data_IF_343220992694
#
_entry.id   IF_343220992694
#
_cell.length_a   1.000
_cell.length_b   1.000
_cell.length_c   1.000
_cell.angle_alpha   90.00
_cell.angle_beta   90.00
_cell.angle_gamma   90.00
#
_symmetry.space_group_name_H-M   'P 1'
#
loop_
_entity.id
_entity.type
_entity.pdbx_description
1 polymer ?
#
# COMPACT_ATOMS: atom_id res chain seq x y z
N UNK A 1 24.94 20.78 -10.91
CA UNK A 1 23.73 20.73 -10.26
C UNK A 1 23.58 19.13 -10.45
N UNK A 2 23.80 18.26 -8.98
CA UNK A 2 23.81 16.92 -9.34
C UNK A 2 24.14 16.86 -7.47
N UNK A 3 23.61 16.16 -6.57
CA UNK A 3 24.00 15.46 -5.15
C UNK A 3 23.00 15.21 -3.74
N UNK A 4 21.88 14.65 -4.95
CA UNK A 4 20.92 14.03 -4.05
C UNK A 4 21.78 12.58 -3.27
N UNK A 5 21.92 13.09 -2.31
CA UNK A 5 21.75 11.88 -1.23
C UNK A 5 23.32 10.95 -1.31
N UNK A 6 24.41 11.72 -1.14
CA UNK A 6 25.46 10.98 -1.07
C UNK A 6 26.28 12.12 0.44
N UNK A 7 25.71 12.23 1.46
CA UNK A 7 27.01 11.72 2.74
C UNK A 7 26.22 12.47 3.87
N UNK A 8 25.68 11.52 4.85
CA UNK A 8 25.29 11.91 6.17
C UNK A 8 25.99 13.46 6.80
N UNK A 9 25.02 13.88 7.19
CA UNK A 9 25.06 14.98 8.65
C UNK A 9 23.39 15.92 8.17
N UNK A 10 22.45 15.33 9.12
CA UNK A 10 21.26 16.50 9.14
C UNK A 10 21.51 17.23 10.49
N UNK A 11 22.62 18.50 10.34
CA UNK A 11 22.42 19.36 11.01
C UNK A 11 22.37 20.93 10.57
N UNK A 12 20.96 21.06 10.76
CA UNK A 12 20.53 22.78 9.70
C UNK A 12 22.09 23.54 9.60
N UNK A 13 21.85 24.04 8.54
CA UNK A 13 21.90 25.65 8.14
C UNK A 13 21.30 25.89 6.73
N UNK A 14 20.14 26.30 6.14
CA UNK A 14 20.43 26.65 4.66
C UNK A 14 21.15 27.96 5.01
N UNK A 15 21.81 27.94 3.60
CA UNK A 15 22.79 29.29 3.47
C UNK A 15 21.73 30.65 2.49
N UNK A 16 20.22 30.35 2.31
CA UNK A 16 18.74 30.82 2.16
C UNK A 16 18.01 30.95 2.88
N UNK A 17 18.38 31.09 4.34
CA UNK A 17 16.96 31.57 5.48
C UNK A 17 16.07 32.42 5.13
N UNK A 18 15.41 33.07 3.67
CA UNK A 18 14.40 33.71 4.22
C UNK A 18 13.20 33.54 3.03
N UNK A 19 12.31 32.86 3.13
CA UNK A 19 10.59 32.86 2.96
C UNK A 19 10.02 31.68 3.16
N UNK A 20 9.34 31.63 4.45
CA UNK A 20 8.84 32.75 5.54
C UNK A 20 10.04 32.03 7.01
N UNK A 21 9.85 32.48 8.03
CA UNK A 21 10.30 32.33 9.51
C UNK A 21 10.23 30.98 10.00
N UNK A 22 10.58 30.25 9.76
CA UNK A 22 10.59 29.15 10.96
C UNK A 22 11.31 29.69 11.90
N UNK A 23 10.47 30.05 13.24
CA UNK A 23 11.01 30.91 14.36
C UNK A 23 12.35 28.97 15.20
N UNK A 24 13.32 29.60 15.25
CA UNK A 24 14.59 29.18 15.63
C UNK A 24 14.18 28.85 17.53
N UNK A 25 13.49 27.04 17.46
CA UNK A 25 13.40 26.45 19.12
C UNK A 25 14.78 25.56 18.43
N UNK A 26 16.19 26.02 19.38
CA UNK A 26 16.79 25.07 19.26
C UNK A 26 16.98 23.63 19.68
N UNK A 27 15.77 22.87 19.40
CA UNK A 27 15.68 21.56 19.40
C UNK A 27 15.34 20.46 18.09
N UNK A 28 15.21 21.25 16.60
CA UNK A 28 14.99 20.70 15.72
C UNK A 28 15.91 20.37 15.33
N UNK A 29 15.78 18.45 15.40
CA UNK A 29 17.20 17.64 15.03
C UNK A 29 17.31 16.51 13.55
N UNK A 30 15.69 17.25 12.59
CA UNK A 30 15.84 16.75 11.48
C UNK A 30 14.92 17.19 10.89
N UNK A 31 15.34 17.59 9.15
CA UNK A 31 14.49 18.85 8.42
C UNK A 31 14.46 17.52 7.17
N UNK A 32 13.17 16.66 6.76
CA UNK A 32 13.54 16.16 5.30
C UNK A 32 12.84 17.16 4.31
N UNK A 33 12.84 17.74 3.41
CA UNK A 33 12.61 17.91 2.14
C UNK A 33 12.34 17.01 1.26
N UNK A 34 10.82 16.36 1.25
CA UNK A 34 10.58 15.69 -0.05
C UNK A 34 9.85 16.78 -1.30
N UNK A 35 10.47 16.60 -2.65
CA UNK A 35 10.17 17.31 -4.04
C UNK A 35 9.01 16.84 -4.55
N UNK A 36 7.53 16.75 -3.24
CA UNK A 36 6.47 16.30 -4.04
C UNK A 36 4.94 17.24 -3.36
N UNK A 37 4.12 17.22 -4.29
CA UNK A 37 3.27 18.38 -3.90
C UNK A 37 2.49 17.63 -3.13
N UNK A 38 1.76 18.51 -1.82
CA UNK A 38 0.50 17.60 -0.94
C UNK A 38 -0.62 18.94 -0.65
N UNK A 39 -1.44 18.91 -1.47
CA UNK A 39 -2.18 19.83 -0.94
C UNK A 39 -3.87 19.78 -0.93
N UNK A 40 -4.25 18.82 -1.60
CA UNK A 40 -5.03 18.06 -1.44
C UNK A 40 -5.80 17.83 -0.51
N UNK A 41 -7.12 18.50 -0.23
CA UNK A 41 -7.55 18.28 1.36
C UNK A 41 -7.86 16.61 1.30
N UNK A 42 -8.30 15.91 0.81
CA UNK A 42 -8.47 14.73 0.27
C UNK A 42 -7.63 13.49 0.54
N UNK A 43 -6.30 13.93 0.06
CA UNK A 43 -4.63 13.40 0.69
C UNK A 43 -3.96 13.87 1.65
N UNK A 44 -4.61 14.72 2.20
CA UNK A 44 -4.13 15.17 3.61
C UNK A 44 -4.95 14.16 4.46
N UNK A 45 -6.04 14.15 4.69
CA UNK A 45 -6.83 13.20 5.01
C UNK A 45 -6.91 11.74 4.74
N UNK A 46 -6.29 11.31 3.51
CA UNK A 46 -5.75 9.94 3.55
C UNK A 46 -4.64 9.20 4.15
N UNK A 47 -3.68 10.78 4.44
CA UNK A 47 -2.11 10.57 5.08
C UNK A 47 -2.74 10.11 6.56
N UNK A 48 -3.26 10.96 6.90
CA UNK A 48 -4.21 11.00 8.61
C UNK A 48 -4.79 9.82 9.05
N UNK A 49 -5.67 9.47 7.95
CA UNK A 49 -6.90 8.29 8.63
C UNK A 49 -5.88 6.92 7.99
N UNK A 50 -5.10 6.85 7.08
CA UNK A 50 -4.37 5.53 7.05
C UNK A 50 -3.42 5.54 7.94
N UNK A 51 -2.58 6.12 8.90
CA UNK A 51 -1.53 6.11 10.03
C UNK A 51 -2.15 6.31 11.22
N UNK A 52 -3.78 6.70 11.92
CA UNK A 52 -4.11 6.36 12.75
C UNK A 52 -4.42 4.66 13.27
N UNK A 53 -4.23 3.90 13.24
CA UNK A 53 -3.94 2.61 13.60
C UNK A 53 -2.40 2.43 14.24
N UNK A 54 -1.50 3.13 13.83
CA UNK A 54 -0.23 2.37 14.31
C UNK A 54 0.56 4.14 14.97
N UNK A 55 -0.26 5.44 14.52
CA UNK A 55 0.41 6.61 15.87
C UNK A 55 -0.73 7.59 15.74
N UNK A 56 -1.02 8.11 17.06
CA UNK A 56 -1.26 9.03 17.37
C UNK A 56 -1.25 10.41 16.61
N UNK A 57 -2.63 10.57 15.47
CA UNK A 57 -2.19 11.36 14.52
C UNK A 57 -3.27 12.61 14.90
N UNK A 58 -2.63 13.98 14.81
CA UNK A 58 -3.53 15.02 14.94
C UNK A 58 -3.14 15.80 13.29
N UNK A 59 -4.65 16.32 13.21
CA UNK A 59 -4.61 17.25 11.90
C UNK A 59 -4.76 18.82 11.81
N UNK A 60 -4.13 19.80 11.39
CA UNK A 60 -4.41 20.96 11.53
C UNK A 60 -4.01 21.84 10.37
N UNK A 61 -5.21 22.20 9.63
CA UNK A 61 -4.96 22.70 8.36
C UNK A 61 -3.78 22.18 7.55
N UNK A 62 -2.78 22.90 7.42
CA UNK A 62 -1.66 22.55 6.45
C UNK A 62 -0.51 21.43 6.85
N UNK A 63 -0.72 21.24 8.42
CA UNK A 63 0.06 20.47 9.18
C UNK A 63 -0.91 18.76 9.47
N UNK A 64 0.24 18.17 9.54
CA UNK A 64 -0.15 16.81 10.17
C UNK A 64 0.65 16.14 11.22
N UNK A 65 0.63 15.64 12.14
CA UNK A 65 1.34 15.59 13.27
C UNK A 65 1.09 13.46 13.80
N UNK A 66 2.53 13.01 13.70
CA UNK A 66 2.54 11.70 13.97
C UNK A 66 2.99 11.76 15.42
N UNK A 67 2.50 10.81 15.87
CA UNK A 67 3.30 10.50 17.69
C UNK A 67 3.31 9.11 17.62
N UNK A 68 4.46 8.91 18.11
CA UNK A 68 5.03 7.66 18.55
C UNK A 68 5.11 7.77 20.18
N UNK A 69 4.73 6.24 20.37
CA UNK A 69 4.91 6.16 21.93
C UNK A 69 5.32 5.13 22.05
N UNK A 70 6.30 4.63 23.64
CA UNK A 70 6.81 3.90 23.85
C UNK A 70 7.30 3.57 24.98
N UNK A 71 7.55 2.15 25.53
CA UNK A 71 7.70 2.07 27.43
C UNK A 71 8.74 1.64 27.30
N UNK A 72 9.66 2.35 28.45
CA UNK A 72 11.18 1.89 28.77
C UNK A 72 10.86 1.13 30.39
N UNK A 73 11.63 0.25 30.48
CA UNK A 73 11.14 -0.39 31.86
C UNK A 73 12.79 -0.58 32.48
N UNK A 74 13.15 -0.52 33.80
CA UNK A 74 14.35 -0.57 34.27
C UNK A 74 14.49 -1.94 34.54
N UNK A 75 13.77 -2.54 34.24
CA UNK A 75 13.72 -4.53 35.48
C UNK A 75 12.54 -4.81 34.18
N UNK A 76 13.03 -6.39 33.82
CA UNK A 76 11.98 -7.03 33.04
C UNK A 76 10.26 -7.97 34.15
N UNK A 77 10.72 -7.86 35.62
CA UNK A 77 9.90 -8.34 36.30
C UNK A 77 9.38 -7.23 37.15
N UNK A 78 7.97 -6.92 36.40
CA UNK A 78 6.96 -6.00 37.04
C UNK A 78 6.85 -5.33 38.52
N UNK A 79 7.04 -7.39 39.80
CA UNK A 79 6.53 -7.45 40.53
C UNK A 79 8.25 -7.17 41.67
N UNK A 80 9.35 -6.55 41.16
CA UNK A 80 10.30 -6.82 41.34
C UNK A 80 10.40 -5.48 42.25
N UNK A 81 10.69 -5.40 43.44
CA UNK A 81 10.98 -4.45 44.38
C UNK A 81 12.07 -3.12 43.30
N UNK A 82 11.76 -2.15 42.84
CA UNK A 82 12.59 -1.26 42.35
C UNK A 82 12.11 -1.17 40.86
N UNK A 83 10.76 -1.76 40.08
CA UNK A 83 10.62 -1.69 39.12
C UNK A 83 10.02 0.02 39.00
N UNK A 84 10.60 0.78 37.51
CA UNK A 84 9.99 1.58 37.28
C UNK A 84 10.05 2.02 35.69
N UNK A 85 8.84 2.00 35.05
CA UNK A 85 8.86 3.04 34.40
C UNK A 85 8.13 4.06 33.95
N UNK A 86 8.84 4.06 32.33
CA UNK A 86 8.58 5.86 31.77
C UNK A 86 8.05 5.44 30.22
N UNK A 87 6.88 6.12 30.12
CA UNK A 87 6.06 6.31 28.70
C UNK A 87 6.94 7.41 28.04
N UNK A 88 7.61 7.11 27.28
CA UNK A 88 8.27 8.42 25.91
C UNK A 88 7.62 8.57 25.03
N UNK A 89 7.87 9.56 24.38
CA UNK A 89 7.17 9.90 23.06
C UNK A 89 8.29 10.32 22.07
N UNK A 90 7.90 10.47 20.65
CA UNK A 90 8.32 11.44 19.54
C UNK A 90 7.41 11.49 18.38
N UNK A 91 7.62 13.24 18.32
CA UNK A 91 6.34 13.54 17.39
C UNK A 91 6.91 13.98 16.11
N UNK A 92 6.67 13.93 14.79
CA UNK A 92 6.68 13.73 13.91
C UNK A 92 5.74 15.00 13.23
N UNK A 93 5.97 16.31 12.57
CA UNK A 93 5.47 17.28 11.85
C UNK A 93 5.11 16.54 10.59
N UNK A 94 4.73 16.79 9.84
CA UNK A 94 4.49 16.52 8.47
C UNK A 94 3.92 17.87 7.24
N UNK A 95 4.41 19.56 7.24
CA UNK A 95 4.24 20.18 6.61
C UNK A 95 3.97 20.23 5.41
N UNK A 96 2.30 20.56 4.81
CA UNK A 96 2.28 20.44 3.13
C UNK A 96 2.19 21.71 2.72
N UNK A 97 2.10 21.29 1.54
CA UNK A 97 1.99 22.48 0.28
C UNK A 97 2.78 21.38 -1.22
N UNK A 98 3.31 22.94 -1.84
CA UNK A 98 3.93 22.20 -2.78
C UNK A 98 5.18 21.16 -3.14
N UNK A 99 5.85 21.80 -1.92
CA UNK A 99 7.08 20.60 -1.33
C UNK A 99 6.47 20.41 0.03
N UNK A 100 7.03 18.91 0.33
CA UNK A 100 6.68 18.48 1.86
C UNK A 100 7.53 18.39 2.56
N UNK A 101 8.04 19.27 3.79
CA UNK A 101 8.82 19.29 4.97
C UNK A 101 8.40 18.39 5.95
N UNK A 102 9.03 17.12 6.19
CA UNK A 102 8.76 16.13 7.48
C UNK A 102 9.90 16.59 8.22
N UNK A 103 9.43 17.38 9.65
CA UNK A 103 10.20 17.67 10.43
C UNK A 103 10.09 16.73 11.67
N UNK A 104 11.03 17.05 12.76
CA UNK A 104 10.87 15.89 14.08
C UNK A 104 11.81 17.13 15.48
N UNK A 105 11.12 16.85 16.39
CA UNK A 105 11.89 17.31 17.53
C UNK A 105 12.24 16.25 18.92
N UNK A 106 13.38 16.19 19.07
CA UNK A 106 13.53 15.40 20.27
C UNK A 106 13.58 16.10 21.74
N UNK A 107 12.32 16.24 22.58
CA UNK A 107 12.34 17.25 23.80
C UNK A 107 13.45 16.41 24.64
N UNK A 108 14.09 17.26 25.73
CA UNK A 108 15.18 16.78 26.13
C UNK A 108 14.48 16.09 27.50
N UNK A 109 15.18 14.67 28.37
CA UNK A 109 14.53 13.37 29.19
C UNK A 109 13.82 14.14 29.87
N UNK A 110 13.88 15.26 30.57
CA UNK A 110 13.32 16.15 31.68
C UNK A 110 11.73 16.25 31.53
N UNK A 111 11.41 16.20 30.23
CA UNK A 111 10.02 16.38 29.73
C UNK A 111 9.15 14.96 30.37
N UNK A 112 10.01 14.12 30.10
CA UNK A 112 9.42 12.91 30.32
C UNK A 112 9.46 12.02 32.16
N UNK A 113 9.95 13.44 32.82
CA UNK A 113 9.93 13.23 34.74
C UNK A 113 11.61 13.04 34.93
N UNK A 114 12.58 13.27 33.62
CA UNK A 114 13.79 12.83 33.80
C UNK A 114 14.00 11.40 34.64
N UNK A 115 13.83 10.21 33.91
CA UNK A 115 14.52 9.30 34.80
C UNK A 115 15.87 8.61 34.34
N UNK A 116 16.65 8.71 35.82
CA UNK A 116 18.17 8.51 35.51
C UNK A 116 18.46 7.55 34.90
N UNK A 117 17.65 6.56 34.68
CA UNK A 117 17.60 4.55 34.13
C UNK A 117 17.92 4.38 32.96
N UNK A 118 17.46 5.30 32.12
CA UNK A 118 17.19 5.66 30.86
C UNK A 118 18.28 5.51 29.50
N UNK A 119 18.95 4.78 29.29
CA UNK A 119 20.19 4.97 28.36
C UNK A 119 19.97 5.28 27.00
N UNK A 120 20.77 5.88 26.50
CA UNK A 120 21.04 6.17 24.75
C UNK A 120 19.21 6.79 24.45
N UNK A 121 18.13 7.66 25.25
CA UNK A 121 17.38 8.20 25.45
C UNK A 121 17.39 8.88 23.48
N UNK A 122 18.63 9.45 23.57
CA UNK A 122 18.18 10.00 21.87
C UNK A 122 18.32 9.67 21.22
N UNK A 123 19.35 8.52 21.09
CA UNK A 123 19.85 7.71 19.90
C UNK A 123 18.44 6.71 19.39
N UNK A 124 17.54 6.47 20.64
CA UNK A 124 16.41 5.54 20.43
C UNK A 124 15.14 6.54 19.73
N UNK A 125 15.30 7.50 20.38
CA UNK A 125 14.15 8.93 20.32
C UNK A 125 14.47 9.12 18.11
N UNK A 126 15.84 9.29 18.13
CA UNK A 126 16.24 9.17 16.67
C UNK A 126 15.68 8.57 15.77
N UNK A 127 15.69 7.01 15.94
CA UNK A 127 15.45 5.72 15.60
C UNK A 127 14.35 5.88 15.39
N UNK A 128 13.52 6.11 16.12
CA UNK A 128 11.92 5.92 16.38
C UNK A 128 11.29 6.97 15.32
N UNK A 129 11.83 8.36 15.28
CA UNK A 129 11.79 9.48 14.48
C UNK A 129 11.40 8.94 13.09
N UNK A 130 12.96 8.69 12.33
CA UNK A 130 13.27 7.89 10.85
C UNK A 130 12.58 6.93 11.42
N UNK A 131 11.68 5.69 11.93
CA UNK A 131 11.19 4.64 11.39
C UNK A 131 9.64 5.05 11.39
N UNK A 132 9.16 6.46 11.90
CA UNK A 132 8.10 7.06 11.99
C UNK A 132 7.61 7.34 10.44
N UNK A 133 8.86 8.04 10.09
CA UNK A 133 8.93 9.02 8.47
C UNK A 133 8.91 7.84 7.54
N UNK A 134 9.91 7.02 7.65
CA UNK A 134 10.05 5.71 6.87
C UNK A 134 8.65 5.11 6.28
N UNK A 135 7.71 4.76 7.85
CA UNK A 135 6.44 4.40 7.80
C UNK A 135 5.88 5.71 7.25
N UNK A 136 5.59 6.73 7.31
CA UNK A 136 4.93 7.67 6.81
C UNK A 136 5.07 7.76 5.06
N UNK A 137 6.57 7.94 4.86
CA UNK A 137 6.59 7.63 3.63
C UNK A 137 6.31 6.88 2.67
N UNK A 138 6.21 5.26 3.60
CA UNK A 138 5.73 4.17 2.42
C UNK A 138 4.32 3.59 2.27
N UNK A 139 3.68 4.11 3.53
CA UNK A 139 2.55 3.45 3.93
C UNK A 139 1.57 4.38 3.92
N UNK A 140 1.67 5.65 2.83
CA UNK A 140 0.65 6.56 2.31
C UNK A 140 1.00 7.36 0.68
N UNK A 141 -0.03 8.35 0.50
CA UNK A 141 -0.06 8.59 -1.10
C UNK A 141 1.47 9.24 -1.06
N UNK A 142 2.31 9.87 0.16
CA UNK A 142 3.76 10.28 -0.36
C UNK A 142 4.71 9.46 -1.29
N UNK A 143 4.03 7.48 -1.15
CA UNK A 143 4.73 6.71 -1.53
C UNK A 143 4.73 6.62 -3.06
N UNK A 144 3.53 6.66 -3.65
CA UNK A 144 3.36 6.67 -4.95
C UNK A 144 3.87 8.13 -5.68
N UNK A 145 3.50 9.36 -5.14
CA UNK A 145 4.76 11.13 -5.73
C UNK A 145 5.67 10.90 -5.70
N UNK A 146 6.39 10.15 -4.91
CA UNK A 146 7.72 9.73 -4.65
C UNK A 146 7.90 9.33 -5.37
N UNK A 147 7.68 8.27 -5.92
CA UNK A 147 7.83 7.24 -6.87
C UNK A 147 7.80 7.77 -8.41
N UNK A 148 6.75 8.55 -8.65
CA UNK A 148 6.49 9.01 -9.59
C UNK A 148 7.78 10.53 -9.70
N UNK A 149 8.02 10.97 -9.02
CA UNK A 149 8.91 11.82 -8.74
C UNK A 149 10.35 11.17 -9.80
N UNK A 150 10.88 10.28 -8.64
CA UNK A 150 12.17 9.42 -9.17
C UNK A 150 12.00 9.08 -10.65
N UNK A 151 11.09 8.17 -10.78
CA UNK A 151 11.09 7.32 -12.10
C UNK A 151 10.94 8.50 -13.40
N UNK A 152 10.52 10.04 -12.74
CA UNK A 152 10.76 11.00 -13.78
C UNK A 152 11.92 11.55 -13.74
N UNK A 153 12.33 11.54 -12.58
CA UNK A 153 13.77 12.65 -12.37
C UNK A 153 15.60 11.67 -13.23
N UNK A 154 15.08 10.65 -12.42
CA UNK A 154 16.33 9.83 -12.66
C UNK A 154 16.08 8.78 -14.26
N UNK A 155 14.79 8.80 -14.88
CA UNK A 155 14.44 7.91 -16.09
C UNK A 155 14.40 6.36 -15.45
N UNK A 156 13.93 6.07 -14.38
CA UNK A 156 14.16 4.66 -14.08
C UNK A 156 12.53 4.32 -14.13
N UNK A 157 12.61 2.94 -14.04
CA UNK A 157 11.00 2.26 -14.51
C UNK A 157 10.48 2.46 -13.29
N UNK A 158 8.87 2.23 -12.97
CA UNK A 158 8.50 2.49 -11.76
C UNK A 158 9.23 1.48 -10.36
N UNK A 159 9.07 0.14 -11.33
CA UNK A 159 9.48 -0.85 -10.42
C UNK A 159 11.27 -0.64 -9.46
N UNK A 160 11.84 0.05 -10.31
CA UNK A 160 13.32 0.48 -10.06
C UNK A 160 12.90 1.77 -9.03
N UNK A 161 12.38 2.69 -9.60
CA UNK A 161 11.80 3.55 -8.27
C UNK A 161 11.18 3.28 -7.29
N UNK A 162 10.50 2.00 -7.43
CA UNK A 162 9.73 1.24 -5.80
C UNK A 162 11.36 0.41 -5.08
N UNK A 163 11.80 -0.14 -5.81
CA UNK A 163 12.98 -0.09 -5.11
C UNK A 163 14.28 0.96 -4.50
N UNK A 164 14.21 2.05 -5.37
CA UNK A 164 14.88 2.63 -4.65
C UNK A 164 13.91 3.39 -3.17
N UNK A 165 13.18 3.31 -3.18
CA UNK A 165 12.47 4.34 -2.06
C UNK A 165 12.43 2.95 -1.17
N UNK A 166 12.28 1.83 -1.44
CA UNK A 166 12.60 0.86 -0.05
C UNK A 166 13.93 1.29 0.41
N UNK A 167 14.91 1.20 -0.25
CA UNK A 167 16.33 1.35 -0.22
C UNK A 167 16.98 2.71 0.99
N UNK A 168 15.69 3.72 0.58
CA UNK A 168 15.51 4.79 1.39
C UNK A 168 15.07 5.21 2.32
N UNK A 169 13.75 3.88 2.74
CA UNK A 169 13.24 3.82 3.65
C UNK A 169 13.08 2.56 4.60
N UNK A 170 14.31 2.20 5.31
CA UNK A 170 14.93 1.13 6.13
C UNK A 170 14.27 0.43 7.16
N UNK A 171 14.06 1.92 7.58
CA UNK A 171 13.19 1.53 8.80
C UNK A 171 11.67 1.57 8.93
N UNK A 172 11.04 1.67 7.55
CA UNK A 172 9.72 1.11 7.87
C UNK A 172 8.70 -0.02 8.42
N UNK A 173 7.55 0.60 9.24
CA UNK A 173 6.96 -0.52 9.70
C UNK A 173 6.12 -0.97 8.23
N UNK A 174 5.49 -1.94 8.38
CA UNK A 174 4.52 -2.72 7.67
C UNK A 174 3.16 -2.39 8.51
N UNK A 175 2.45 -1.37 8.41
CA UNK A 175 1.31 -1.16 8.66
C UNK A 175 -0.07 -1.30 7.63
N UNK A 176 -0.96 -2.37 8.73
CA UNK A 176 -2.14 -3.30 8.23
C UNK A 176 -2.96 -2.17 8.14
N UNK A 177 -3.24 -1.67 7.06
CA UNK A 177 -4.51 -0.95 7.18
C UNK A 177 -4.49 0.56 7.17
N UNK A 178 -2.96 1.24 6.60
CA UNK A 178 -2.93 2.55 6.29
C UNK A 178 -2.55 2.44 4.63
N UNK A 179 -3.61 2.74 4.01
CA UNK A 179 -4.20 1.85 2.76
C UNK A 179 -3.52 0.67 2.72
N UNK A 180 -4.49 -0.01 1.55
CA UNK A 180 -3.29 -1.29 1.02
C UNK A 180 -2.37 -0.65 0.33
N UNK A 181 -1.24 -1.67 0.79
CA UNK A 181 0.14 -1.58 -0.26
C UNK A 181 -0.81 -1.63 -1.97
N UNK A 182 0.52 -0.76 -2.70
CA UNK A 182 0.24 -1.45 -4.06
C UNK A 182 1.09 -2.84 -3.97
N UNK A 183 0.40 -3.68 -3.64
CA UNK A 183 1.25 -5.10 -3.57
C UNK A 183 1.06 -5.34 -5.48
N UNK A 184 2.63 -4.64 -5.53
CA UNK A 184 3.07 -5.46 -6.81
C UNK A 184 2.50 -5.58 -7.75
N UNK A 185 2.21 -4.33 -8.87
CA UNK A 185 2.04 -4.79 -10.27
C UNK A 185 3.92 -5.25 -9.94
N UNK A 186 4.38 -6.31 -10.04
CA UNK A 186 5.28 -6.66 -10.57
C UNK A 186 4.98 -6.62 -12.60
N UNK A 187 5.41 -5.38 -12.84
CA UNK A 187 5.88 -5.82 -14.33
C UNK A 187 6.94 -6.28 -13.59
N UNK A 188 7.19 -7.40 -13.63
CA UNK A 188 7.97 -8.23 -14.21
C UNK A 188 8.15 -7.85 -15.99
N UNK A 189 9.30 -7.21 -16.27
CA UNK A 189 9.30 -7.07 -17.61
C UNK A 189 8.36 -8.17 -18.57
N UNK A 190 7.33 -7.59 -19.10
CA UNK A 190 7.49 -8.31 -20.72
C UNK A 190 8.75 -7.62 -21.45
N UNK A 191 9.91 -8.38 -21.04
CA UNK A 191 11.06 -9.05 -21.93
C UNK A 191 10.13 -10.25 -23.07
N UNK A 192 10.01 -9.68 -23.86
CA UNK A 192 9.59 -10.98 -24.89
C UNK A 192 10.33 -11.71 -24.70
N UNK A 193 9.94 -12.85 -23.71
CA UNK A 193 10.00 -14.24 -23.91
C UNK A 193 9.26 -15.08 -24.69
N UNK A 194 8.66 -14.68 -26.02
CA UNK A 194 7.73 -15.45 -26.62
C UNK A 194 8.12 -16.80 -27.12
N UNK A 195 8.36 -17.64 -25.54
CA UNK A 195 9.47 -18.96 -26.20
C UNK A 195 7.99 -19.78 -24.98
N UNK A 196 7.71 -20.43 -25.93
CA UNK A 196 6.89 -21.95 -24.83
C UNK A 196 6.00 -21.44 -23.67
N UNK A 197 4.59 -20.71 -23.92
CA UNK A 197 3.68 -21.47 -22.74
C UNK A 197 2.66 -21.99 -23.90
N UNK A 198 3.14 -22.75 -22.99
CA UNK A 198 2.01 -24.26 -23.62
C UNK A 198 0.29 -23.79 -23.50
N UNK A 199 -0.10 -23.33 -24.36
CA UNK A 199 -1.61 -23.24 -24.01
C UNK A 199 -2.59 -24.48 -23.63
N UNK A 200 -3.30 -25.27 -22.70
CA UNK A 200 -3.76 -26.30 -22.39
C UNK A 200 -4.96 -25.84 -23.95
N UNK A 201 -5.32 -27.23 -24.40
CA UNK A 201 -6.37 -27.84 -25.52
C UNK A 201 -8.04 -28.07 -24.66
N UNK A 202 -8.43 -26.68 -24.53
CA UNK A 202 -9.48 -26.68 -24.42
C UNK A 202 -9.94 -26.57 -22.50
N UNK A 203 -11.00 -26.35 -21.97
CA UNK A 203 -11.52 -25.94 -20.73
C UNK A 203 -10.77 -26.24 -19.91
N UNK A 204 -10.21 -26.15 -19.01
CA UNK A 204 -9.81 -26.58 -17.57
C UNK A 204 -11.44 -27.04 -17.00
N UNK A 205 -10.84 -28.28 -16.38
CA UNK A 205 -12.28 -29.12 -15.36
C UNK A 205 -12.03 -28.26 -14.06
N UNK A 206 -13.42 -28.17 -13.61
CA UNK A 206 -13.67 -27.38 -12.48
C UNK A 206 -14.03 -28.32 -11.31
N UNK A 207 -14.49 -27.55 -9.85
CA UNK A 207 -14.77 -26.56 -10.10
C UNK A 207 -12.89 -25.76 -9.30
N UNK A 208 -14.13 -23.92 -9.60
CA UNK A 208 -12.85 -23.45 -9.42
C UNK A 208 -12.30 -23.70 -8.02
N UNK A 209 -10.89 -23.30 -7.33
CA UNK A 209 -10.21 -23.49 -6.97
C UNK A 209 -10.69 -22.47 -5.33
N UNK A 210 -11.77 -22.71 -4.38
CA UNK A 210 -11.96 -21.46 -3.06
C UNK A 210 -10.71 -21.11 -2.46
N UNK A 211 -9.87 -21.55 -2.49
CA UNK A 211 -8.69 -21.14 -1.93
C UNK A 211 -7.44 -20.20 -2.66
N UNK A 212 -7.92 -20.20 -4.18
CA UNK A 212 -7.03 -19.40 -5.14
C UNK A 212 -6.06 -18.42 -4.48
N UNK A 213 -7.04 -17.30 -3.67
CA UNK A 213 -6.59 -16.43 -2.92
C UNK A 213 -5.14 -16.13 -2.68
N UNK A 214 -4.83 -17.64 -2.11
CA UNK A 214 -3.65 -17.83 -1.19
C UNK A 214 -2.83 -18.40 -1.61
N UNK A 215 -3.19 -19.70 -2.87
CA UNK A 215 -1.97 -20.50 -3.79
C UNK A 215 -2.18 -19.81 -5.05
N UNK A 216 -2.46 -18.57 -5.60
CA UNK A 216 -2.67 -18.20 -6.94
C UNK A 216 -1.80 -16.66 -6.94
N UNK A 217 -0.84 -16.45 -7.70
CA UNK A 217 -0.08 -15.09 -8.00
C UNK A 217 -1.30 -14.00 -7.96
N UNK A 218 -1.48 -13.16 -7.93
CA UNK A 218 -2.28 -12.22 -8.25
C UNK A 218 -1.99 -11.51 -9.70
N UNK A 219 -2.69 -11.37 -10.58
CA UNK A 219 -2.57 -10.41 -11.84
C UNK A 219 -2.92 -9.16 -12.30
N UNK A 220 -2.77 -8.99 -13.10
CA UNK A 220 -3.08 -7.23 -13.57
C UNK A 220 -4.50 -6.99 -13.66
N UNK A 221 -4.62 -6.34 -12.81
CA UNK A 221 -6.45 -5.81 -12.52
C UNK A 221 -7.21 -5.41 -13.92
N UNK A 222 -8.20 -5.72 -13.97
CA UNK A 222 -9.09 -5.15 -15.41
C UNK A 222 -9.91 -3.74 -14.66
N UNK A 223 -9.68 -2.66 -15.67
CA UNK A 223 -10.78 -1.29 -15.30
C UNK A 223 -11.79 -1.81 -15.76
N UNK A 224 -13.21 -2.04 -15.18
CA UNK A 224 -13.97 -1.83 -15.51
C UNK A 224 -14.99 -0.25 -15.29
N UNK A 225 -15.91 -0.21 -16.10
CA UNK A 225 -16.03 1.66 -15.94
C UNK A 225 -16.65 1.32 -14.59
N UNK A 226 -17.10 0.32 -13.65
CA UNK A 226 -18.32 0.96 -12.50
C UNK A 226 -16.82 0.77 -11.28
N UNK A 227 -15.96 -0.62 -11.61
CA UNK A 227 -15.08 -1.19 -10.70
C UNK A 227 -14.24 -1.90 -11.08
N UNK A 228 -12.82 -1.71 -10.40
CA UNK A 228 -11.88 -2.50 -10.52
C UNK A 228 -11.63 -4.26 -10.51
N UNK A 229 -11.95 -4.91 -11.37
CA UNK A 229 -11.98 -6.43 -11.26
C UNK A 229 -9.84 -6.73 -10.78
N UNK A 230 -10.03 -7.66 -9.75
CA UNK A 230 -9.24 -8.23 -9.69
C UNK A 230 -8.89 -9.30 -10.10
N UNK A 231 -7.68 -9.98 -10.79
CA UNK A 231 -7.36 -11.22 -11.34
C UNK A 231 -6.19 -11.66 -10.35
N UNK A 232 -5.87 -13.15 -10.98
CA UNK A 232 -5.30 -13.89 -10.17
C UNK A 232 -5.07 -14.97 -11.53
N UNK A 233 -3.85 -15.56 -11.56
CA UNK A 233 -2.75 -16.78 -12.71
C UNK A 233 -3.17 -16.16 -14.05
N UNK A 234 -3.78 -15.33 -14.35
CA UNK A 234 -3.54 -14.78 -15.65
C UNK A 234 -1.75 -14.89 -16.46
N UNK A 235 -1.08 -15.37 -17.08
CA UNK A 235 -0.44 -15.64 -18.27
C UNK A 235 -0.15 -15.02 -19.86
N UNK A 236 0.93 -14.01 -19.66
CA UNK A 236 1.10 -13.88 -20.81
C UNK A 236 -0.26 -12.62 -21.33
N UNK A 237 0.23 -12.00 -22.57
CA UNK A 237 -0.72 -11.13 -22.78
C UNK A 237 -2.12 -11.91 -23.87
N UNK A 238 -1.84 -12.65 -24.22
CA UNK A 238 -2.90 -13.51 -25.37
C UNK A 238 -4.37 -13.73 -24.17
N UNK A 239 -5.58 -14.13 -24.84
CA UNK A 239 -6.67 -14.80 -24.20
C UNK A 239 -6.43 -16.42 -23.72
N UNK A 240 -4.90 -17.28 -23.96
CA UNK A 240 -5.13 -18.65 -24.06
C UNK A 240 -5.06 -19.36 -22.06
N UNK A 241 -4.29 -18.47 -21.37
CA UNK A 241 -4.35 -18.56 -19.99
C UNK A 241 -5.21 -17.12 -19.29
N UNK A 242 -5.86 -17.07 -19.00
CA UNK A 242 -6.40 -15.86 -18.42
C UNK A 242 -6.97 -15.99 -16.76
N UNK A 243 -7.37 -17.04 -16.22
CA UNK A 243 -7.07 -17.56 -14.53
C UNK A 243 -8.51 -16.78 -13.85
N UNK A 244 -8.23 -16.54 -12.68
CA UNK A 244 -9.80 -16.10 -11.97
C UNK A 244 -9.99 -14.53 -11.80
N UNK A 245 -10.58 -14.31 -12.21
CA UNK A 245 -11.43 -12.76 -12.10
C UNK A 245 -12.03 -12.93 -10.74
N UNK A 246 -12.28 -11.45 -10.27
CA UNK A 246 -13.33 -11.08 -9.28
C UNK A 246 -12.74 -11.51 -7.90
N UNK A 247 -13.04 -10.35 -6.83
CA UNK A 247 -12.48 -10.78 -5.36
C UNK A 247 -13.73 -11.15 -4.09
N UNK A 248 -14.95 -10.69 -4.76
CA UNK A 248 -16.11 -11.13 -4.25
C UNK A 248 -17.19 -11.79 -5.11
N UNK A 249 -17.14 -11.80 -6.30
CA UNK A 249 -17.53 -12.43 -7.14
C UNK A 249 -16.21 -12.85 -8.12
N UNK A 250 -15.96 -14.18 -7.72
CA UNK A 250 -14.59 -15.07 -8.96
C UNK A 250 -15.04 -15.56 -9.67
N UNK A 251 -14.74 -15.58 -11.18
CA UNK A 251 -15.01 -16.59 -12.12
C UNK A 251 -13.83 -16.91 -12.47
N UNK A 252 -13.52 -18.12 -12.20
CA UNK A 252 -12.37 -18.77 -13.31
C UNK A 252 -12.44 -19.23 -14.72
N UNK A 253 -12.04 -17.99 -15.63
CA UNK A 253 -11.87 -18.03 -16.92
C UNK A 253 -11.19 -19.07 -17.32
N UNK A 254 -10.52 -19.74 -17.13
CA UNK A 254 -10.21 -21.60 -17.84
C UNK A 254 -10.63 -22.22 -17.52
N UNK A 255 -11.81 -22.57 -16.80
CA UNK A 255 -12.74 -23.53 -16.77
C UNK A 255 -14.25 -22.77 -17.24
N UNK A 256 -14.41 -21.57 -17.20
CA UNK A 256 -16.13 -21.44 -18.10
C UNK A 256 -16.09 -21.36 -19.30
N UNK A 257 -17.16 -21.79 -19.91
CA UNK A 257 -17.70 -22.59 -20.82
C UNK A 257 -18.64 -21.56 -21.68
N UNK A 258 -18.69 -20.15 -20.88
CA UNK A 258 -19.69 -19.47 -21.67
C UNK A 258 -21.43 -20.02 -21.81
N UNK A 259 -21.32 -20.52 -21.09
CA UNK A 259 -22.74 -20.85 -20.62
C UNK A 259 -23.91 -20.07 -20.64
N UNK A 260 -23.87 -18.87 -19.85
CA UNK A 260 -24.56 -17.81 -19.57
C UNK A 260 -25.25 -17.93 -18.50
N UNK A 261 -26.24 -18.88 -17.94
CA UNK A 261 -26.97 -19.15 -16.75
C UNK A 261 -26.91 -18.19 -15.47
N UNK A 262 -25.47 -17.92 -15.12
CA UNK A 262 -25.30 -17.01 -14.31
C UNK A 262 -25.31 -15.63 -14.74
N UNK A 263 -25.65 -15.10 -15.87
CA UNK A 263 -26.00 -14.25 -16.16
C UNK A 263 -27.28 -13.60 -16.16
N UNK A 264 -28.19 -14.33 -16.49
CA UNK A 264 -29.37 -14.81 -16.49
C UNK A 264 -30.01 -14.81 -15.38
N UNK A 265 -29.29 -15.58 -14.20
CA UNK A 265 -29.94 -15.72 -12.95
C UNK A 265 -29.82 -14.63 -11.91
N UNK A 266 -28.70 -13.83 -12.24
CA UNK A 266 -28.38 -12.74 -11.16
C UNK A 266 -29.48 -11.72 -11.48
N UNK A 267 -30.09 -11.25 -10.60
CA UNK A 267 -31.19 -10.82 -9.90
C UNK A 267 -30.97 -9.20 -10.32
N UNK A 268 -29.61 -8.76 -9.79
CA UNK A 268 -28.79 -7.27 -9.62
C UNK A 268 -28.23 -6.94 -10.94
N UNK A 269 -28.25 -8.15 -12.07
CA UNK A 269 -27.15 -7.82 -12.93
C UNK A 269 -25.65 -7.29 -12.79
N UNK A 270 -25.04 -8.19 -12.15
CA UNK A 270 -23.73 -8.24 -11.93
C UNK A 270 -22.79 -8.29 -13.07
N UNK A 271 -23.53 -9.39 -13.77
CA UNK A 271 -22.58 -10.03 -15.32
C UNK A 271 -23.15 -9.04 -16.79
N UNK A 272 -21.98 -8.88 -17.37
CA UNK A 272 -21.86 -8.64 -18.71
C UNK A 272 -21.37 -9.82 -19.10
N UNK A 273 -21.46 -9.50 -21.06
CA UNK A 273 -20.59 -10.10 -21.68
C UNK A 273 -19.65 -9.56 -22.20
N UNK A 274 -17.80 -10.56 -21.99
CA UNK A 274 -16.79 -9.61 -22.42
C UNK A 274 -16.05 -10.96 -23.63
N UNK A 275 -15.60 -10.50 -24.79
CA UNK A 275 -15.04 -10.87 -25.80
C UNK A 275 -13.61 -11.37 -25.58
N UNK A 276 -13.28 -12.52 -25.52
CA UNK A 276 -12.19 -13.59 -25.45
C UNK A 276 -11.66 -14.06 -26.18
N UNK A 277 -11.95 -13.76 -27.35
CA UNK A 277 -11.28 -14.54 -28.63
C UNK A 277 -10.06 -15.33 -28.77
N UNK A 278 -10.18 -16.52 -28.75
CA UNK A 278 -8.65 -17.46 -28.97
C UNK A 278 -8.58 -17.95 -27.75
N UNK A 279 -9.34 -17.69 -26.84
CA UNK A 279 -9.77 -18.47 -25.62
C UNK A 279 -9.37 -19.66 -25.60
N UNK A 280 -9.41 -21.13 -25.03
CA UNK A 280 -9.27 -22.29 -25.54
C UNK A 280 -10.78 -23.27 -24.84
N UNK A 281 -10.83 -22.37 -23.83
CA UNK A 281 -12.48 -22.64 -22.97
C UNK A 281 -14.02 -21.83 -23.81
N UNK A 282 -13.30 -20.73 -24.10
CA UNK A 282 -14.83 -19.94 -24.93
C UNK A 282 -14.08 -18.65 -25.11
N UNK A 283 -14.85 -18.35 -26.27
CA UNK A 283 -14.50 -17.33 -26.90
C UNK A 283 -14.94 -15.55 -26.19
N UNK A 284 -15.76 -15.99 -25.29
CA UNK A 284 -16.64 -14.79 -24.35
C UNK A 284 -16.73 -15.53 -23.00
N UNK A 285 -16.86 -14.40 -22.20
CA UNK A 285 -16.95 -14.91 -20.69
C UNK A 285 -17.86 -13.86 -19.75
N UNK A 286 -18.04 -14.16 -18.64
CA UNK A 286 -19.18 -13.06 -17.93
C UNK A 286 -18.16 -12.49 -17.21
N UNK A 287 -17.75 -10.68 -17.20
CA UNK A 287 -17.30 -10.27 -16.93
C UNK A 287 -18.26 -9.68 -15.54
N UNK A 288 -17.72 -9.52 -14.50
CA UNK A 288 -18.39 -8.83 -13.37
C UNK A 288 -18.12 -7.72 -13.29
N UNK A 289 -18.30 -7.03 -13.71
CA UNK A 289 -18.42 -4.94 -13.58
C UNK A 289 -18.84 -4.24 -12.47
N UNK A 290 -19.78 -4.85 -12.14
CA UNK A 290 -20.92 -4.88 -11.14
C UNK A 290 -20.49 -5.56 -9.89
N UNK A 291 -19.81 -6.15 -9.77
CA UNK A 291 -19.12 -6.94 -8.46
C UNK A 291 -19.96 -6.22 -7.19
N UNK A 292 -19.66 -4.69 -6.77
CA UNK A 292 -20.13 -4.84 -5.66
C UNK A 292 -21.66 -4.28 -5.45
N UNK A 293 -22.15 -4.60 -6.24
CA UNK A 293 -23.95 -4.97 -6.18
C UNK A 293 -24.12 -6.25 -6.14
N UNK A 294 -23.17 -7.09 -5.71
CA UNK A 294 -23.47 -8.73 -5.69
C UNK A 294 -24.57 -8.58 -4.21
N UNK A 295 -25.57 -9.16 -4.46
CA UNK A 295 -26.40 -9.17 -3.02
C UNK A 295 -26.24 -10.72 -2.19
N UNK A 296 -25.10 -11.45 -2.78
CA UNK A 296 -24.88 -13.19 -2.03
C UNK A 296 -25.65 -14.06 -1.98
N UNK A 297 -26.67 -13.91 -3.25
CA UNK A 297 -27.30 -14.87 -3.14
C UNK A 297 -27.43 -15.97 -3.90
N UNK A 298 -25.78 -16.24 -4.55
CA UNK A 298 -25.02 -17.30 -4.37
C UNK A 298 -25.94 -18.77 -5.67
N UNK A 299 -27.30 -18.00 -6.44
CA UNK A 299 -27.87 -18.66 -7.66
C UNK A 299 -26.54 -18.45 -8.77
N UNK A 300 -25.57 -17.55 -9.07
CA UNK A 300 -24.76 -18.39 -10.28
C UNK A 300 -24.04 -19.07 -9.51
N UNK A 301 -23.45 -19.16 -8.36
CA UNK A 301 -23.05 -20.34 -8.44
C UNK A 301 -23.28 -21.62 -8.85
N UNK A 302 -25.10 -21.99 -8.39
CA UNK A 302 -25.61 -23.07 -8.23
C UNK A 302 -25.91 -23.56 -9.78
N UNK A 303 -25.95 -22.53 -10.64
CA UNK A 303 -26.66 -23.03 -12.04
C UNK A 303 -25.25 -22.71 -12.95
N UNK A 304 -23.99 -22.50 -12.60
CA UNK A 304 -22.83 -22.81 -13.18
C UNK A 304 -22.77 -24.25 -13.53
N UNK A 305 -22.49 -24.60 -14.79
CA UNK A 305 -22.86 -26.46 -14.83
C UNK A 305 -21.08 -26.82 -14.79
N UNK A 306 -20.00 -26.16 -14.85
CA UNK A 306 -18.51 -26.48 -14.86
C UNK A 306 -18.18 -26.07 -13.32
N UNK A 307 -18.73 -24.91 -12.69
CA UNK A 307 -18.51 -24.51 -11.23
C UNK A 307 -17.83 -23.70 -11.10
N UNK A 308 -17.59 -23.28 -12.54
CA UNK A 308 -16.16 -21.93 -12.52
C UNK A 308 -16.87 -20.81 -11.27
N UNK A 309 -17.72 -20.41 -10.68
CA UNK A 309 -18.25 -19.40 -10.20
C UNK A 309 -17.59 -19.77 -8.65
N UNK A 310 -17.74 -18.70 -7.57
CA UNK A 310 -17.37 -18.45 -6.29
C UNK A 310 -17.61 -17.23 -6.17
N UNK A 311 -18.63 -17.03 -4.70
CA UNK A 311 -19.19 -15.66 -4.16
C UNK A 311 -18.26 -15.95 -2.70
N UNK A 312 -17.80 -15.12 -2.29
CA UNK A 312 -17.20 -14.50 -1.06
C UNK A 312 -18.21 -13.86 -0.15
N UNK A 313 -18.84 -13.60 0.79
CA UNK A 313 -19.55 -13.12 1.79
C UNK A 313 -18.96 -11.92 2.03
N UNK A 314 -19.30 -10.22 2.13
CA UNK A 314 -18.49 -9.58 2.86
C UNK A 314 -18.74 -9.60 3.86
N UNK A 315 -17.97 -10.15 5.40
CA UNK A 315 -17.98 -9.66 6.65
C UNK A 315 -17.99 -8.90 7.40
#
# INVERSE_FOLDING_TARGET
MSLLLKDRVYSMEAPTAKRGVYPLHGYKLGLYRLPIKLEEPVELKSVHDGLKKTFEMDMYADRIYATYRWKEQNMDDVDAKGYEEVELSVTVEIVTGEVVDIIYQIFPIEKFGDPNWVKDYRKKADHFAKMVIDTILRNTILADKMISYLAKTEKISEVAAIQKLEELTPLAKIVLGAKPKPVEAKEDDAEDDDADIEIPDGAKPGPIDVEYKSKMKSSAAYEAPEHTIKTWGRKGTSNGIMGIWGEFVSVDYDICIADGGCIEACPVGVYEWFDTPGNPASDKKPLMSKEPDCIFCLACEGVCPPQAIKIFEQK
#
